data_IF_339182929358
#
_entry.id   IF_339182929358
#
_cell.length_a   1.000
_cell.length_b   1.000
_cell.length_c   1.000
_cell.angle_alpha   90.00
_cell.angle_beta   90.00
_cell.angle_gamma   90.00
#
_symmetry.space_group_name_H-M   'P 1'
#
loop_
_entity.id
_entity.type
_entity.pdbx_description
1 polymer ?
#
# COMPACT_ATOMS: atom_id res chain seq x y z
N UNK A 1 -9.88 22.04 -7.00
CA UNK A 1 -8.71 23.18 -6.93
C UNK A 1 -7.38 21.95 -7.28
N UNK A 2 -7.42 21.69 -8.69
CA UNK A 2 -6.46 20.95 -9.22
C UNK A 2 -5.48 21.19 -10.71
N UNK A 3 -5.89 22.65 -10.58
CA UNK A 3 -4.91 23.31 -12.15
C UNK A 3 -4.01 23.90 -11.77
N UNK A 4 -3.39 24.05 -10.50
CA UNK A 4 -1.63 24.37 -10.42
C UNK A 4 -1.23 23.32 -9.82
N UNK A 5 0.46 23.84 -10.68
CA UNK A 5 1.36 23.14 -10.68
C UNK A 5 1.73 21.79 -11.38
N UNK A 6 0.87 21.54 -12.32
CA UNK A 6 0.81 20.35 -13.72
C UNK A 6 1.30 20.64 -14.83
N UNK A 7 2.61 20.86 -15.32
CA UNK A 7 3.14 21.39 -16.78
C UNK A 7 2.39 20.30 -17.49
N UNK A 8 2.25 20.91 -18.82
CA UNK A 8 1.86 19.85 -20.05
C UNK A 8 2.75 18.87 -20.42
N UNK A 9 4.13 19.12 -20.16
CA UNK A 9 4.86 17.48 -19.95
C UNK A 9 4.84 16.86 -19.07
N UNK A 10 4.56 17.08 -17.81
CA UNK A 10 4.11 16.18 -16.50
C UNK A 10 3.02 15.34 -17.06
N UNK A 11 1.78 15.97 -17.74
CA UNK A 11 0.29 15.78 -17.72
C UNK A 11 0.50 14.74 -19.13
N UNK A 12 1.13 14.89 -20.20
CA UNK A 12 1.64 13.79 -21.41
C UNK A 12 2.21 12.54 -20.93
N UNK A 13 3.02 12.85 -19.88
CA UNK A 13 3.85 11.66 -19.63
C UNK A 13 2.87 10.69 -18.65
N UNK A 14 2.14 11.47 -17.77
CA UNK A 14 1.17 10.63 -16.65
C UNK A 14 0.54 9.97 -18.17
N UNK A 15 -0.16 10.13 -18.77
CA UNK A 15 -0.92 9.89 -19.63
C UNK A 15 -0.50 8.66 -20.41
N UNK A 16 0.53 9.09 -21.58
CA UNK A 16 1.60 7.82 -22.24
C UNK A 16 1.72 6.40 -20.57
N UNK A 17 2.77 7.08 -19.59
CA UNK A 17 2.32 6.14 -18.40
C UNK A 17 1.15 5.01 -18.64
N UNK A 18 -0.04 5.64 -17.95
CA UNK A 18 -1.02 5.02 -17.97
C UNK A 18 -1.55 4.23 -19.02
N UNK A 19 -1.68 4.75 -20.22
CA UNK A 19 -2.15 4.10 -21.22
C UNK A 19 -1.79 2.92 -21.66
N UNK A 20 0.25 3.22 -21.27
CA UNK A 20 1.15 1.86 -21.80
C UNK A 20 1.09 0.51 -21.07
N UNK A 21 0.52 1.24 -19.72
CA UNK A 21 0.59 0.01 -18.56
C UNK A 21 -0.76 -0.69 -18.50
N UNK A 22 -2.03 0.11 -19.14
CA UNK A 22 -3.10 -0.33 -18.97
C UNK A 22 -3.14 -1.45 -20.41
N UNK A 23 -2.73 -1.33 -21.33
CA UNK A 23 -2.18 -1.59 -22.60
C UNK A 23 -2.03 -3.43 -22.40
N UNK A 24 -1.24 -3.28 -21.30
CA UNK A 24 -0.29 -4.53 -21.14
C UNK A 24 -1.30 -4.83 -20.24
N UNK A 25 -1.69 -4.53 -19.20
CA UNK A 25 -2.37 -5.23 -18.11
C UNK A 25 -3.74 -6.05 -18.09
N UNK A 26 -4.71 -5.28 -19.98
CA UNK A 26 -5.17 -6.04 -20.27
C UNK A 26 -5.14 -7.72 -20.14
N UNK A 27 -4.16 -8.11 -20.64
CA UNK A 27 -3.62 -9.36 -20.68
C UNK A 27 -2.66 -10.17 -19.91
N UNK A 28 -1.76 -9.35 -18.69
CA UNK A 28 -1.09 -9.42 -17.90
C UNK A 28 -1.87 -9.78 -16.58
N UNK A 29 -2.61 -8.83 -16.25
CA UNK A 29 -3.59 -9.41 -14.88
C UNK A 29 -4.44 -10.64 -14.97
N UNK A 30 -4.96 -11.21 -15.86
CA UNK A 30 -5.21 -12.33 -16.15
C UNK A 30 -4.48 -13.57 -15.71
N UNK A 31 -3.06 -13.46 -15.47
CA UNK A 31 -2.08 -14.19 -14.82
C UNK A 31 -1.92 -13.39 -13.16
N UNK A 32 -2.27 -14.12 -12.86
CA UNK A 32 -2.05 -13.92 -10.92
C UNK A 32 -1.15 -13.88 -10.29
N UNK A 33 -0.10 -14.57 -10.93
CA UNK A 33 1.04 -13.80 -10.59
C UNK A 33 2.04 -12.47 -11.08
N UNK A 34 1.46 -12.06 -12.39
CA UNK A 34 1.74 -11.01 -13.01
C UNK A 34 0.97 -9.93 -12.22
N UNK A 35 -0.45 -9.92 -11.55
CA UNK A 35 -0.73 -9.06 -10.67
C UNK A 35 -0.06 -8.84 -9.05
N UNK A 36 0.72 -9.66 -8.97
CA UNK A 36 1.72 -9.18 -7.96
C UNK A 36 2.79 -8.27 -8.16
N UNK A 37 3.07 -7.91 -9.34
CA UNK A 37 4.06 -7.32 -10.03
C UNK A 37 4.44 -5.61 -9.88
N UNK A 38 4.57 -4.82 -9.39
CA UNK A 38 4.31 -3.73 -8.98
C UNK A 38 4.28 -2.70 -9.93
N UNK A 39 5.38 -2.78 -10.50
CA UNK A 39 5.25 -1.59 -12.51
C UNK A 39 3.92 -1.71 -13.08
N UNK A 40 3.12 -2.97 -12.74
CA UNK A 40 2.07 -3.42 -13.62
C UNK A 40 1.20 -2.52 -12.54
N UNK A 41 1.14 -1.94 -11.41
CA UNK A 41 -0.12 -1.68 -10.53
C UNK A 41 -0.15 0.12 -10.92
N UNK A 42 0.97 0.52 -11.39
CA UNK A 42 0.84 1.92 -12.16
C UNK A 42 1.06 2.74 -11.44
N UNK A 43 1.90 2.31 -10.16
CA UNK A 43 2.37 3.22 -8.99
C UNK A 43 3.61 3.31 -9.65
N UNK A 44 3.61 4.95 -9.58
CA UNK A 44 5.03 5.51 -10.13
C UNK A 44 6.14 5.75 -9.11
N UNK A 45 5.75 5.38 -7.65
CA UNK A 45 7.03 5.65 -6.76
C UNK A 45 7.88 4.50 -6.41
N UNK A 46 7.86 3.27 -7.12
CA UNK A 46 7.89 1.92 -7.12
C UNK A 46 8.66 1.34 -8.20
N UNK A 47 8.89 2.06 -9.54
CA UNK A 47 9.41 2.03 -10.20
C UNK A 47 10.22 3.65 -11.26
N UNK A 48 10.71 3.47 -12.09
CA UNK A 48 11.10 4.52 -12.28
C UNK A 48 10.82 4.91 -13.58
N UNK A 49 9.88 4.29 -14.35
CA UNK A 49 8.85 4.42 -15.50
C UNK A 49 8.72 6.10 -16.06
N UNK A 50 7.75 6.34 -14.90
CA UNK A 50 7.18 8.09 -15.21
C UNK A 50 8.32 8.54 -15.43
N UNK A 51 8.91 8.76 -14.54
CA UNK A 51 10.23 10.22 -14.47
C UNK A 51 11.48 9.34 -15.86
N UNK A 52 11.66 8.26 -16.25
CA UNK A 52 12.00 8.18 -17.74
C UNK A 52 11.17 8.68 -18.86
N UNK A 53 9.49 8.56 -19.23
CA UNK A 53 8.94 9.12 -19.84
C UNK A 53 8.98 10.42 -19.70
N UNK A 54 9.10 11.32 -18.61
CA UNK A 54 9.37 12.16 -18.26
C UNK A 54 10.65 12.93 -18.88
N UNK A 55 11.13 12.47 -18.76
CA UNK A 55 13.20 12.81 -19.30
C UNK A 55 12.84 12.76 -20.73
N UNK A 56 12.02 12.01 -21.43
CA UNK A 56 11.90 11.28 -22.60
C UNK A 56 13.24 10.74 -22.91
N UNK A 57 13.71 9.95 -22.04
CA UNK A 57 14.85 8.90 -22.45
C UNK A 57 14.47 7.58 -23.06
N UNK A 58 15.63 7.69 -23.96
CA UNK A 58 15.94 6.49 -24.41
C UNK A 58 16.34 5.00 -24.16
N UNK A 59 15.82 4.16 -24.15
CA UNK A 59 15.94 2.49 -23.50
C UNK A 59 17.47 2.56 -24.36
N UNK A 60 18.02 1.62 -22.59
CA UNK A 60 19.64 1.33 -23.26
C UNK A 60 19.54 0.18 -23.93
N UNK A 61 18.75 -0.55 -24.68
CA UNK A 61 19.16 -1.75 -25.94
C UNK A 61 18.44 -2.97 -24.72
N UNK A 62 19.20 -3.90 -25.38
CA UNK A 62 18.87 -5.40 -25.26
C UNK A 62 19.27 -5.05 -24.01
N UNK A 63 18.59 -5.88 -22.63
CA UNK A 63 18.59 -6.12 -21.60
C UNK A 63 20.02 -7.52 -21.11
N UNK A 64 21.29 -7.14 -20.75
CA UNK A 64 22.23 -8.02 -20.91
C UNK A 64 22.07 -9.18 -19.81
N UNK A 65 21.67 -10.33 -20.61
CA UNK A 65 21.35 -11.61 -20.29
C UNK A 65 22.23 -12.19 -18.50
N UNK A 66 23.45 -11.34 -18.49
CA UNK A 66 23.81 -11.42 -16.91
C UNK A 66 23.27 -10.50 -16.07
N UNK A 67 22.57 -9.51 -16.84
CA UNK A 67 21.62 -8.45 -15.64
C UNK A 67 20.87 -9.19 -15.47
N UNK A 68 19.96 -9.96 -16.21
CA UNK A 68 18.79 -10.90 -15.74
C UNK A 68 19.45 -12.28 -14.93
N UNK A 69 19.79 -12.62 -15.27
CA UNK A 69 20.32 -13.84 -14.32
C UNK A 69 20.63 -13.16 -13.24
N UNK A 70 21.40 -12.42 -12.77
CA UNK A 70 21.81 -11.73 -11.50
C UNK A 70 20.70 -11.13 -10.83
N UNK A 71 19.46 -10.45 -11.60
CA UNK A 71 17.89 -9.91 -10.91
C UNK A 71 17.08 -10.91 -10.50
N UNK A 72 17.46 -12.14 -11.33
CA UNK A 72 16.85 -13.82 -10.90
C UNK A 72 17.63 -14.04 -9.65
N UNK A 73 18.49 -14.56 -9.35
CA UNK A 73 19.72 -15.31 -8.77
C UNK A 73 19.01 -14.10 -7.10
N UNK A 74 19.29 -12.84 -7.45
CA UNK A 74 19.05 -12.03 -6.31
C UNK A 74 17.57 -12.45 -5.55
N UNK A 75 16.43 -12.34 -6.77
CA UNK A 75 15.10 -12.56 -6.27
C UNK A 75 14.90 -13.61 -5.72
N UNK A 76 15.82 -14.71 -5.79
CA UNK A 76 15.44 -16.16 -5.29
C UNK A 76 15.66 -15.89 -3.97
N UNK A 77 17.55 -15.48 -3.39
CA UNK A 77 17.43 -15.65 -2.12
C UNK A 77 16.99 -14.57 -1.37
N UNK A 78 16.94 -13.44 -1.81
CA UNK A 78 15.51 -12.25 -1.49
C UNK A 78 14.32 -13.22 -0.80
N UNK A 79 13.63 -14.02 -1.83
CA UNK A 79 12.28 -14.31 -1.72
C UNK A 79 12.69 -14.97 -0.19
N UNK A 80 13.46 -15.93 -0.57
CA UNK A 80 13.06 -17.42 0.30
C UNK A 80 14.06 -17.51 1.51
N UNK A 81 14.92 -15.77 1.99
CA UNK A 81 15.00 -15.74 3.16
C UNK A 81 14.01 -14.39 3.96
N UNK A 82 12.96 -14.04 3.08
CA UNK A 82 11.79 -13.44 3.59
C UNK A 82 10.43 -14.65 3.50
N UNK A 83 10.58 -15.42 3.17
CA UNK A 83 9.90 -16.75 3.88
C UNK A 83 10.20 -17.45 4.72
N UNK A 84 11.57 -18.12 5.30
CA UNK A 84 12.02 -18.00 6.77
C UNK A 84 11.51 -16.37 7.87
N UNK A 85 11.95 -15.81 7.68
CA UNK A 85 11.48 -14.75 8.60
C UNK A 85 10.48 -14.75 8.92
N UNK A 86 9.31 -14.84 7.85
CA UNK A 86 8.00 -15.04 7.96
C UNK A 86 7.63 -16.16 8.84
N UNK A 87 8.04 -17.68 8.85
CA UNK A 87 8.10 -18.05 9.38
C UNK A 87 8.52 -18.41 11.05
N UNK A 88 9.74 -17.52 11.26
CA UNK A 88 9.93 -17.03 12.48
C UNK A 88 8.61 -16.09 12.94
N UNK A 89 8.73 -14.82 12.27
CA UNK A 89 7.29 -14.28 12.70
C UNK A 89 5.81 -15.19 12.99
N UNK A 90 5.48 -16.19 12.27
CA UNK A 90 4.76 -16.97 12.47
C UNK A 90 4.58 -17.63 13.79
N UNK A 91 6.12 -18.16 14.33
CA UNK A 91 5.97 -18.89 15.22
C UNK A 91 6.24 -18.15 16.03
N UNK A 92 6.62 -17.23 16.25
CA UNK A 92 6.42 -16.31 17.55
C UNK A 92 5.14 -15.46 17.76
N UNK A 93 4.21 -15.37 16.48
CA UNK A 93 2.45 -15.24 16.54
C UNK A 93 2.13 -16.66 17.44
N UNK A 94 2.33 -17.75 17.05
CA UNK A 94 1.98 -18.91 17.77
C UNK A 94 2.15 -18.98 19.22
N UNK A 95 3.69 -18.63 19.17
CA UNK A 95 4.04 -18.81 20.91
C UNK A 95 3.69 -17.32 21.62
N UNK A 96 3.22 -16.33 21.38
CA UNK A 96 2.57 -15.52 22.33
C UNK A 96 1.31 -15.94 22.38
N UNK A 97 0.65 -17.20 21.97
CA UNK A 97 -0.16 -17.27 23.05
C UNK A 97 -1.61 -16.56 22.40
N UNK A 98 -1.44 -15.84 21.60
CA UNK A 98 -3.08 -15.27 20.72
C UNK A 98 -3.91 -15.95 20.13
N UNK A 99 -5.10 -16.04 20.46
CA UNK A 99 -6.04 -16.39 20.16
C UNK A 99 -7.73 -15.20 19.84
N UNK A 100 -8.18 -15.73 18.32
CA UNK A 100 -9.08 -14.47 17.85
C UNK A 100 -9.98 -14.51 18.97
N UNK A 101 -10.33 -14.18 20.10
CA UNK A 101 -11.42 -14.29 21.12
C UNK A 101 -12.93 -13.75 20.71
N UNK A 102 -12.68 -12.94 19.77
CA UNK A 102 -14.15 -11.77 19.33
C UNK A 102 -14.71 -12.75 18.24
N UNK A 103 -13.60 -12.94 16.95
CA UNK A 103 -13.97 -13.63 15.73
C UNK A 103 -14.40 -14.73 15.92
N UNK A 104 -14.10 -15.45 17.02
CA UNK A 104 -14.29 -16.68 16.78
C UNK A 104 -15.59 -17.12 17.31
N UNK A 105 -16.17 -16.09 18.21
CA UNK A 105 -17.81 -15.69 18.84
C UNK A 105 -18.66 -14.92 18.40
N UNK A 106 -18.23 -14.13 17.32
CA UNK A 106 -18.85 -13.65 16.90
C UNK A 106 -19.18 -14.10 15.06
N UNK A 107 -18.92 -15.02 14.79
CA UNK A 107 -19.01 -15.04 13.38
C UNK A 107 -20.00 -16.20 13.39
N UNK A 108 -20.01 -17.43 14.54
CA UNK A 108 -21.06 -17.97 14.54
C UNK A 108 -22.48 -17.53 14.11
N UNK A 109 -22.65 -16.17 15.06
CA UNK A 109 -24.14 -15.68 14.70
C UNK A 109 -23.67 -14.32 14.00
N UNK A 110 -23.33 -14.09 12.95
CA UNK A 110 -23.69 -12.97 12.19
C UNK A 110 -23.77 -13.11 10.92
N UNK A 111 -24.59 -12.33 10.64
CA UNK A 111 -25.21 -12.64 8.69
C UNK A 111 -23.43 -11.75 7.85
N UNK A 112 -22.76 -10.55 8.95
CA UNK A 112 -21.63 -9.79 8.24
C UNK A 112 -20.82 -10.16 9.01
N UNK A 113 -19.47 -10.01 8.19
CA UNK A 113 -17.93 -9.92 8.95
C UNK A 113 -17.46 -8.29 8.30
N UNK A 114 -17.13 -7.61 9.09
CA UNK A 114 -16.39 -6.00 8.46
C UNK A 114 -15.31 -6.13 8.92
N UNK A 115 -14.24 -5.94 7.99
CA UNK A 115 -12.87 -6.32 8.09
C UNK A 115 -12.44 -4.44 7.65
N UNK A 116 -11.16 -4.10 8.84
CA UNK A 116 -10.89 -3.09 8.45
C UNK A 116 -9.26 -3.48 8.03
N UNK A 117 -9.35 -2.52 6.65
CA UNK A 117 -7.64 -3.13 6.08
C UNK A 117 -7.18 -1.59 6.32
N UNK A 118 -6.19 -1.86 6.73
CA UNK A 118 -5.46 -0.73 6.55
C UNK A 118 -3.80 -0.82 6.61
N UNK A 119 -2.40 0.08 6.85
CA UNK A 119 -1.30 -0.30 7.11
C UNK A 119 -0.82 -0.41 8.65
N UNK A 120 0.03 -0.94 9.09
CA UNK A 120 0.44 -0.42 10.38
C UNK A 120 1.60 -0.98 10.76
N UNK A 121 2.51 0.42 10.92
CA UNK A 121 4.03 0.53 11.33
C UNK A 121 4.18 0.02 12.96
N UNK A 122 4.97 -1.36 12.76
CA UNK A 122 4.90 -2.25 14.12
C UNK A 122 5.39 -1.48 14.93
N UNK A 123 6.25 0.05 14.93
CA UNK A 123 6.71 0.10 16.14
C UNK A 123 5.89 1.28 16.69
N UNK A 124 4.57 1.46 15.70
CA UNK A 124 3.65 2.60 16.34
C UNK A 124 2.44 1.74 17.18
N UNK A 125 2.55 0.59 16.78
CA UNK A 125 0.87 -0.23 17.26
C UNK A 125 0.74 -0.25 19.00
N UNK A 126 1.98 -0.29 19.46
CA UNK A 126 1.98 -0.16 20.91
C UNK A 126 1.53 1.35 21.29
N UNK A 127 2.09 2.59 20.83
CA UNK A 127 2.10 3.63 21.07
C UNK A 127 0.86 3.84 20.73
N UNK A 128 0.36 3.30 19.36
CA UNK A 128 -1.06 3.62 19.18
C UNK A 128 -2.61 2.87 19.96
N UNK A 129 -2.14 2.40 21.07
CA UNK A 129 -2.96 1.81 21.70
C UNK A 129 -3.44 0.24 21.22
N UNK A 130 -2.69 -0.49 19.95
CA UNK A 130 -3.38 -1.11 19.37
C UNK A 130 -4.22 -0.90 18.32
N UNK A 131 -4.96 0.06 18.44
CA UNK A 131 -5.67 0.90 17.44
C UNK A 131 -5.56 1.77 15.88
N UNK A 132 -6.21 1.65 14.88
CA UNK A 132 -5.70 2.69 14.14
C UNK A 132 -5.95 3.91 14.63
N UNK A 133 -4.63 4.85 14.16
CA UNK A 133 -4.55 6.35 14.76
C UNK A 133 -4.33 7.28 13.20
N UNK A 134 -3.65 6.29 12.16
CA UNK A 134 -2.96 6.53 11.22
C UNK A 134 -3.47 7.15 10.02
N UNK A 135 -5.01 6.21 9.64
CA UNK A 135 -5.31 6.19 8.30
C UNK A 135 -6.96 6.24 8.70
N UNK A 136 -7.62 5.07 8.83
CA UNK A 136 -9.14 5.33 9.53
C UNK A 136 -9.42 5.87 10.94
N UNK A 137 -8.62 7.10 11.61
CA UNK A 137 -8.87 7.08 12.51
C UNK A 137 -10.27 7.63 13.37
N UNK A 138 -10.80 7.37 14.43
CA UNK A 138 -11.60 7.22 15.21
C UNK A 138 -13.08 6.62 14.56
N UNK A 139 -12.71 5.50 13.37
CA UNK A 139 -13.62 4.26 12.97
C UNK A 139 -14.00 3.37 13.60
N UNK A 140 -12.63 3.13 14.73
CA UNK A 140 -13.10 1.84 15.43
C UNK A 140 -14.48 2.46 16.61
N UNK A 141 -14.30 3.54 17.28
CA UNK A 141 -15.10 3.96 17.79
C UNK A 141 -16.43 4.39 17.56
N UNK A 142 -16.43 4.36 15.99
CA UNK A 142 -18.17 4.95 15.62
C UNK A 142 -18.41 3.76 15.49
N UNK A 143 -17.65 2.30 15.27
CA UNK A 143 -17.88 0.78 14.88
C UNK A 143 -18.26 0.52 16.69
N UNK A 144 -17.83 0.29 17.20
CA UNK A 144 -18.16 0.73 18.68
C UNK A 144 -19.25 1.13 19.33
N UNK A 145 -19.99 2.45 18.90
CA UNK A 145 -20.70 3.10 19.74
C UNK A 145 -22.27 2.45 18.61
N UNK A 146 -22.04 1.59 17.33
CA UNK A 146 -22.72 1.07 16.69
C UNK A 146 -22.91 0.20 17.00
N UNK A 147 -22.57 -0.82 17.68
CA UNK A 147 -22.05 -2.28 18.26
C UNK A 147 -22.01 -2.89 16.45
N UNK A 148 -21.34 -2.55 15.82
CA UNK A 148 -20.98 -3.38 14.87
C UNK A 148 -19.32 -3.82 15.18
N UNK A 149 -19.46 -5.05 14.98
CA UNK A 149 -17.96 -5.88 15.33
C UNK A 149 -17.11 -5.66 14.15
N UNK A 150 -15.97 -6.00 14.10
CA UNK A 150 -15.34 -5.23 12.92
C UNK A 150 -13.44 -5.77 13.28
N UNK A 151 -13.18 -6.26 12.61
CA UNK A 151 -11.54 -6.99 12.58
C UNK A 151 -10.29 -6.17 12.05
N UNK A 152 -9.30 -5.94 12.51
CA UNK A 152 -7.89 -5.18 11.85
C UNK A 152 -7.27 -6.40 10.45
N UNK A 153 -7.54 -6.07 9.72
CA UNK A 153 -6.85 -7.17 8.54
C UNK A 153 -4.75 -5.79 8.20
N UNK A 154 -4.58 -5.64 8.93
CA UNK A 154 -3.10 -5.00 8.80
C UNK A 154 -2.24 -5.40 7.52
N UNK A 155 -1.62 -4.82 7.08
CA UNK A 155 -0.54 -4.62 6.18
C UNK A 155 0.35 -3.76 7.10
N UNK A 156 1.66 -5.10 7.75
CA UNK A 156 2.11 -4.90 8.93
C UNK A 156 4.08 -4.07 7.48
N UNK A 157 4.16 -3.39 8.33
CA UNK A 157 5.98 -2.54 7.69
C UNK A 157 7.00 -1.85 8.67
N UNK A 158 7.78 -1.98 8.54
CA UNK A 158 8.64 -1.26 9.09
C UNK A 158 10.20 -1.87 9.74
N UNK A 159 9.23 -2.64 10.90
CA UNK A 159 9.89 -4.03 11.87
C UNK A 159 10.02 -5.03 10.80
N UNK A 160 11.35 -6.23 11.04
CA UNK A 160 11.13 -7.23 10.83
C UNK A 160 11.61 -8.44 11.87
N UNK A 161 11.50 -7.73 13.30
CA UNK A 161 12.20 -8.50 13.99
C UNK A 161 11.07 -9.50 14.93
N UNK A 162 10.91 -10.61 15.01
CA UNK A 162 10.09 -11.94 15.41
C UNK A 162 9.66 -11.59 16.60
N UNK A 163 10.37 -11.66 17.70
CA UNK A 163 9.90 -10.72 19.10
C UNK A 163 9.74 -9.35 19.19
N UNK A 164 9.26 -8.66 18.42
CA UNK A 164 8.62 -7.73 18.97
C UNK A 164 7.04 -7.75 18.18
N UNK A 165 6.99 -8.73 17.19
CA UNK A 165 5.87 -9.24 16.98
C UNK A 165 4.92 -10.52 18.01
N UNK A 166 6.25 -11.40 18.86
CA UNK A 166 5.86 -11.81 20.20
C UNK A 166 4.89 -11.02 21.08
N UNK A 167 5.63 -10.03 21.28
CA UNK A 167 5.82 -9.10 22.39
C UNK A 167 3.85 -7.74 21.84
N UNK A 168 3.84 -7.80 20.74
CA UNK A 168 2.77 -7.16 20.00
C UNK A 168 1.34 -8.48 20.19
N UNK A 169 0.89 -9.11 19.78
CA UNK A 169 0.32 -10.11 20.07
C UNK A 169 0.04 -10.62 21.43
N UNK A 170 1.09 -11.01 22.14
CA UNK A 170 0.99 -11.07 23.46
C UNK A 170 -0.05 -10.42 24.43
N UNK A 171 0.55 -9.12 24.12
CA UNK A 171 -0.14 -7.70 24.07
C UNK A 171 -1.80 -7.23 23.96
N UNK A 172 -2.01 -7.63 22.42
CA UNK A 172 -2.94 -7.52 22.20
C UNK A 172 -4.22 -8.60 22.43
N UNK A 173 -3.67 -9.86 22.87
CA UNK A 173 -4.07 -10.60 23.78
C UNK A 173 -4.84 -10.23 24.65
N UNK A 174 -4.73 -9.27 25.68
CA UNK A 174 -5.34 -8.65 26.93
C UNK A 174 -6.21 -7.51 26.18
N UNK A 175 -6.14 -7.08 25.22
CA UNK A 175 -6.92 -6.12 24.64
C UNK A 175 -8.70 -6.56 24.11
N UNK A 176 -8.89 -5.70 24.00
CA UNK A 176 -10.82 -5.61 23.65
C UNK A 176 -10.50 -5.79 21.94
N UNK A 177 -9.10 -5.98 20.59
CA UNK A 177 -9.29 -5.65 19.63
C UNK A 177 -8.93 -6.88 19.34
N UNK A 178 -9.42 -6.94 18.04
CA UNK A 178 -9.32 -8.58 17.06
C UNK A 178 -8.59 -8.18 16.18
N UNK A 179 -7.75 -8.87 15.60
CA UNK A 179 -6.65 -8.53 14.79
C UNK A 179 -6.64 -10.24 13.53
N UNK A 180 -6.86 -9.89 12.33
CA UNK A 180 -6.86 -11.50 11.30
C UNK A 180 -5.44 -10.92 10.48
N UNK A 181 -4.47 -12.21 10.25
CA UNK A 181 -3.49 -11.54 9.87
C UNK A 181 -2.95 -13.15 9.05
N UNK A 182 -1.82 -13.36 8.34
CA UNK A 182 -1.61 -14.26 7.40
C UNK A 182 -1.04 -15.79 8.22
N UNK A 183 -0.75 -15.12 9.58
CA UNK A 183 0.10 -15.73 10.34
C UNK A 183 -0.93 -16.85 10.91
N UNK A 184 -2.42 -16.73 11.02
CA UNK A 184 -3.54 -17.75 11.70
C UNK A 184 -3.97 -18.14 10.61
N UNK A 185 -3.61 -17.61 9.41
CA UNK A 185 -5.18 -18.02 8.26
C UNK A 185 -4.06 -18.98 7.23
N UNK A 186 -3.02 -18.83 7.24
CA UNK A 186 -2.10 -19.64 6.29
C UNK A 186 -2.13 -21.27 6.87
N UNK A 187 -2.00 -22.40 5.88
CA UNK A 187 -1.81 -23.61 6.29
C UNK A 187 -0.69 -24.17 5.39
N UNK A 188 -0.58 -25.23 5.35
CA UNK A 188 0.75 -25.74 4.51
C UNK A 188 1.11 -25.42 3.11
N UNK A 189 -0.93 -25.59 3.02
CA UNK A 189 -1.49 -25.36 1.57
C UNK A 189 -0.91 -23.77 0.87
N UNK A 190 -0.82 -22.84 1.66
CA UNK A 190 -0.60 -21.10 1.26
C UNK A 190 0.50 -21.51 1.40
N UNK A 191 1.83 -22.01 2.15
CA UNK A 191 3.34 -22.14 2.15
C UNK A 191 3.43 -22.72 0.53
N UNK A 192 3.10 -23.68 0.16
CA UNK A 192 3.39 -24.40 -0.99
C UNK A 192 2.85 -23.56 -2.40
N UNK A 193 1.85 -22.47 -2.06
CA UNK A 193 1.18 -21.84 -2.99
C UNK A 193 2.19 -20.73 -3.54
N UNK A 194 2.76 -20.43 -2.34
CA UNK A 194 3.97 -19.08 -2.05
C UNK A 194 4.93 -19.86 -2.70
N UNK A 195 5.49 -20.99 -2.24
CA UNK A 195 6.64 -21.85 -3.23
C UNK A 195 7.18 -21.42 -4.42
N UNK A 196 5.64 -21.96 -4.95
CA UNK A 196 5.16 -22.08 -6.35
C UNK A 196 5.52 -21.01 -7.11
N UNK A 197 4.73 -19.44 -6.15
CA UNK A 197 4.80 -18.34 -6.63
C UNK A 197 6.64 -18.16 -7.36
N UNK A 198 6.74 -18.52 -5.74
CA UNK A 198 8.39 -18.08 -5.81
C UNK A 198 9.34 -18.39 -7.08
N UNK A 199 8.73 -19.55 -7.40
CA UNK A 199 9.81 -20.47 -8.20
C UNK A 199 9.36 -20.30 -10.13
N UNK A 200 7.99 -19.56 -9.68
CA UNK A 200 7.17 -19.37 -11.43
C UNK A 200 7.48 -17.70 -11.77
N UNK A 201 7.25 -17.15 -10.89
CA UNK A 201 6.89 -15.62 -10.81
C UNK A 201 7.97 -15.19 -11.71
N UNK A 202 9.21 -15.54 -11.93
CA UNK A 202 10.67 -14.59 -12.45
C UNK A 202 10.08 -14.67 -14.36
N UNK A 203 9.96 -16.12 -14.43
CA UNK A 203 9.62 -16.75 -15.34
C UNK A 203 8.10 -16.08 -16.13
N UNK A 204 6.99 -15.50 -15.42
CA UNK A 204 6.47 -15.07 -15.95
C UNK A 204 6.30 -13.42 -16.33
N UNK A 205 7.62 -13.17 -15.58
CA UNK A 205 7.75 -11.70 -15.84
C UNK A 205 8.88 -11.47 -17.28
N UNK A 206 9.76 -12.79 -17.47
CA UNK A 206 10.41 -13.02 -18.58
C UNK A 206 9.63 -13.11 -19.91
N UNK A 207 8.79 -13.59 -19.47
CA UNK A 207 8.03 -14.28 -20.80
C UNK A 207 7.03 -12.72 -21.39
N UNK A 208 6.44 -12.46 -20.06
CA UNK A 208 6.04 -10.56 -20.32
C UNK A 208 6.91 -9.52 -21.01
N UNK A 209 8.06 -9.89 -20.73
CA UNK A 209 9.38 -8.81 -21.50
C UNK A 209 9.37 -9.80 -22.90
N UNK A 210 9.56 -10.98 -23.32
CA UNK A 210 9.60 -11.21 -24.44
C UNK A 210 8.34 -10.66 -25.12
N UNK A 211 7.13 -10.81 -25.43
CA UNK A 211 5.90 -10.70 -25.97
C UNK A 211 5.76 -9.14 -25.78
N UNK A 212 6.19 -8.03 -25.22
CA UNK A 212 6.83 -6.56 -25.49
C UNK A 212 7.64 -6.97 -26.48
N UNK A 213 8.66 -7.13 -27.43
CA UNK A 213 10.20 -7.21 -27.81
C UNK A 213 10.14 -6.28 -29.15
N UNK A 214 8.58 -6.71 -29.73
CA UNK A 214 8.68 -5.83 -31.08
C UNK A 214 8.00 -3.96 -31.29
N UNK A 215 7.87 -4.21 -30.67
CA UNK A 215 7.35 -2.54 -30.08
C UNK A 215 8.34 -1.58 -29.74
N UNK A 216 7.82 -0.13 -29.54
CA UNK A 216 8.54 1.37 -29.72
C UNK A 216 9.33 1.63 -28.33
N UNK A 217 9.78 2.72 -28.58
CA UNK A 217 11.13 2.88 -27.05
C UNK A 217 9.86 2.73 -25.93
N UNK A 218 8.63 2.90 -25.81
CA UNK A 218 8.16 3.26 -24.54
C UNK A 218 7.95 1.52 -23.86
N UNK A 219 8.06 0.62 -24.90
CA UNK A 219 7.77 -0.98 -24.47
C UNK A 219 9.22 -1.62 -24.22
N UNK A 220 10.24 -1.15 -24.73
CA UNK A 220 11.49 -1.37 -24.22
C UNK A 220 12.37 -0.70 -22.81
N UNK A 221 11.36 0.86 -22.66
CA UNK A 221 11.66 1.23 -21.00
C UNK A 221 10.73 0.25 -19.82
N UNK A 222 9.62 -0.16 -20.53
CA UNK A 222 9.02 -1.02 -20.05
C UNK A 222 9.53 -2.65 -19.61
N UNK A 223 10.15 -3.09 -20.04
CA UNK A 223 10.63 -4.25 -20.60
C UNK A 223 12.35 -3.80 -19.16
N UNK A 224 12.96 -2.87 -19.48
CA UNK A 224 14.30 -2.62 -18.54
C UNK A 224 13.56 -2.31 -16.88
N UNK A 225 12.24 -1.97 -16.92
CA UNK A 225 11.62 -1.52 -15.85
C UNK A 225 11.12 -3.11 -14.86
N UNK A 226 10.27 -3.67 -16.00
CA UNK A 226 10.51 -5.30 -15.36
C UNK A 226 11.35 -6.09 -14.78
N UNK A 227 11.92 -6.02 -15.95
CA UNK A 227 13.41 -6.86 -15.36
C UNK A 227 13.95 -5.92 -13.89
N UNK A 228 13.84 -5.14 -13.59
CA UNK A 228 14.13 -3.99 -12.70
C UNK A 228 13.59 -3.84 -11.17
N UNK A 229 12.21 -3.65 -11.11
CA UNK A 229 10.85 -5.18 -10.53
C UNK A 229 11.20 -6.89 -10.22
N UNK A 230 11.51 -7.27 -11.04
CA UNK A 230 11.69 -8.81 -10.20
C UNK A 230 12.61 -9.13 -9.03
N UNK A 231 13.15 -7.60 -8.22
CA UNK A 231 13.24 -7.51 -6.73
C UNK A 231 12.09 -7.34 -6.14
N UNK A 232 10.56 -7.75 -6.50
CA UNK A 232 9.73 -7.81 -5.71
C UNK A 232 9.74 -9.14 -5.19
N UNK A 233 8.92 -9.38 -4.27
CA UNK A 233 9.01 -10.54 -2.99
C UNK A 233 7.58 -11.01 -3.38
N UNK A 234 7.30 -12.94 -3.00
CA UNK A 234 5.67 -12.86 -2.79
C UNK A 234 4.72 -11.95 -1.76
N UNK A 235 4.67 -11.08 -1.29
CA UNK A 235 4.06 -10.37 -0.13
C UNK A 235 3.10 -10.11 -0.76
N UNK A 236 2.60 -9.35 -1.99
CA UNK A 236 2.03 -9.20 -2.44
C UNK A 236 0.93 -10.24 -2.83
N UNK A 237 1.26 -11.52 -3.22
CA UNK A 237 0.45 -12.60 -3.61
C UNK A 237 0.26 -13.17 -2.41
N UNK A 238 0.94 -13.12 -1.33
CA UNK A 238 0.50 -13.57 0.07
C UNK A 238 -0.84 -13.10 0.30
N UNK A 239 -0.69 -11.62 -0.25
CA UNK A 239 -2.18 -10.42 0.42
C UNK A 239 -3.40 -11.25 -0.17
N UNK A 240 -2.98 -11.32 -1.75
CA UNK A 240 -4.23 -12.20 -2.72
C UNK A 240 -4.80 -13.87 -1.65
N UNK A 241 -3.92 -14.62 -0.96
CA UNK A 241 -4.25 -15.54 -0.32
C UNK A 241 -5.32 -15.47 0.37
N UNK A 242 -4.39 -14.77 1.51
CA UNK A 242 -5.10 -14.17 2.81
C UNK A 242 -6.92 -13.52 2.42
N UNK A 243 -6.56 -12.83 0.55
CA UNK A 243 -8.31 -12.04 0.69
C UNK A 243 -9.16 -13.85 0.25
N UNK A 244 -8.32 -14.73 -0.43
CA UNK A 244 -9.12 -15.71 -1.21
C UNK A 244 -9.53 -16.69 0.92
N UNK A 245 -8.87 -16.48 1.63
CA UNK A 245 -8.76 -17.65 2.83
C UNK A 245 -9.80 -16.85 3.30
N UNK A 246 -10.11 -15.55 3.81
CA UNK A 246 -10.60 -14.89 4.56
C UNK A 246 -12.12 -15.15 4.16
N UNK A 247 -12.41 -14.76 2.38
CA UNK A 247 -13.50 -15.35 1.99
C UNK A 247 -14.40 -16.24 2.49
N UNK A 248 -13.56 -17.30 2.18
CA UNK A 248 -14.15 -18.98 2.34
C UNK A 248 -14.46 -18.87 3.94
N UNK A 249 -14.25 -18.43 4.77
CA UNK A 249 -14.09 -18.43 6.26
C UNK A 249 -15.43 -17.63 6.43
N UNK A 250 -16.14 -16.67 5.69
CA UNK A 250 -17.78 -15.80 5.94
C UNK A 250 -18.18 -15.74 4.72
N UNK A 251 -19.52 -16.21 4.81
CA UNK A 251 -20.54 -15.75 3.70
C UNK A 251 -20.80 -14.52 3.12
N UNK A 252 -20.27 -13.45 3.85
CA UNK A 252 -20.59 -11.99 3.70
C UNK A 252 -19.33 -11.06 4.34
N UNK A 253 -18.59 -10.91 2.96
CA UNK A 253 -17.50 -9.66 3.85
C UNK A 253 -18.10 -8.12 3.21
N UNK A 254 -17.98 -7.44 4.46
CA UNK A 254 -17.50 -5.91 4.23
C UNK A 254 -15.93 -5.31 4.31
N UNK A 255 -15.96 -4.98 3.25
CA UNK A 255 -14.53 -4.35 3.81
C UNK A 255 -13.98 -2.69 4.19
N UNK A 256 -13.54 -1.92 4.95
CA UNK A 256 -13.38 -0.85 4.64
C UNK A 256 -11.75 -0.98 4.60
N UNK A 257 -11.59 -0.60 3.48
CA UNK A 257 -10.01 -0.46 3.19
C UNK A 257 -9.55 0.92 2.84
N UNK A 258 -8.02 1.24 3.35
CA UNK A 258 -7.65 2.15 3.16
C UNK A 258 -6.96 2.32 1.71
N UNK A 259 -7.69 2.28 0.58
CA UNK A 259 -7.28 2.64 -0.81
C UNK A 259 -6.20 3.35 -1.25
N UNK A 260 -5.01 2.92 -1.31
CA UNK A 260 -3.67 3.74 -2.50
C UNK A 260 -3.94 3.16 -3.48
N UNK A 261 -4.72 2.25 -3.96
CA UNK A 261 -4.72 1.02 -5.35
C UNK A 261 -3.16 0.36 -5.31
N UNK A 262 -2.67 0.29 -4.75
CA UNK A 262 -1.50 0.09 -4.84
C UNK A 262 -1.78 -1.67 -4.96
N UNK A 263 -0.37 -2.25 -5.49
CA UNK A 263 -0.79 -3.73 -6.13
C UNK A 263 -1.10 -4.78 -4.51
N UNK A 264 -0.77 -4.49 -3.41
CA UNK A 264 -1.16 -4.97 -2.22
C UNK A 264 -2.33 -4.92 -2.11
N UNK A 265 -3.34 -4.24 -2.39
CA UNK A 265 -4.74 -3.74 -2.46
C UNK A 265 -5.23 -4.71 -3.75
N UNK A 266 -4.78 -4.24 -4.57
CA UNK A 266 -5.28 -5.41 -5.95
C UNK A 266 -5.54 -6.40 -5.80
N UNK A 267 -4.22 -7.24 -5.11
CA UNK A 267 -4.26 -8.18 -4.69
C UNK A 267 -5.03 -9.16 -3.76
N UNK A 268 -5.42 -8.01 -2.73
CA UNK A 268 -6.15 -8.78 -1.55
C UNK A 268 -8.03 -8.29 -1.89
N UNK A 269 -7.85 -7.45 -2.89
CA UNK A 269 -9.38 -7.48 -3.25
C UNK A 269 -9.91 -8.59 -4.23
N UNK A 270 -8.88 -8.93 -5.61
CA UNK A 270 -9.17 -9.88 -5.82
C UNK A 270 -9.20 -11.34 -5.42
N UNK A 271 -8.48 -11.23 -3.81
CA UNK A 271 -8.45 -12.44 -3.63
C UNK A 271 -9.87 -13.02 -2.75
N UNK A 272 -10.12 -11.34 -2.05
CA UNK A 272 -11.59 -11.86 -2.09
C UNK A 272 -12.68 -11.96 -2.61
N UNK A 273 -12.55 -11.47 -3.82
CA UNK A 273 -13.48 -11.81 -4.63
C UNK A 273 -13.53 -13.38 -5.51
N UNK A 274 -12.40 -13.85 -5.82
CA UNK A 274 -12.22 -15.07 -5.80
C UNK A 274 -12.34 -16.45 -5.02
N UNK A 275 -12.78 -15.57 -3.75
CA UNK A 275 -13.44 -16.93 -2.92
C UNK A 275 -14.66 -17.60 -2.64
N UNK A 276 -15.66 -17.76 -1.90
CA UNK A 276 -17.28 -18.25 -1.96
C UNK A 276 -17.81 -17.18 -1.41
N UNK A 277 -17.43 -16.23 -0.52
CA UNK A 277 -18.23 -14.85 0.26
C UNK A 277 -18.69 -14.04 -0.92
N UNK A 278 -19.56 -13.56 -0.25
CA UNK A 278 -20.18 -11.95 -0.86
C UNK A 278 -19.24 -10.90 -0.19
N UNK A 279 -18.44 -10.03 -1.30
CA UNK A 279 -17.54 -9.17 -1.04
C UNK A 279 -18.22 -7.86 -1.27
N UNK A 280 -18.40 -6.96 -0.31
CA UNK A 280 -18.68 -5.70 -0.61
C UNK A 280 -17.21 -4.58 -0.12
N UNK A 281 -16.55 -4.15 -0.50
CA UNK A 281 -14.93 -3.46 -0.72
C UNK A 281 -15.74 -1.98 -0.93
N UNK A 282 -15.31 -1.20 0.04
CA UNK A 282 -15.52 0.19 0.26
C UNK A 282 -14.03 0.90 0.25
N UNK A 283 -13.42 1.42 -0.40
CA UNK A 283 -12.43 2.53 -0.40
C UNK A 283 -12.05 3.44 -0.23
N UNK A 284 -11.25 4.12 1.25
CA UNK A 284 -11.30 5.35 1.53
C UNK A 284 -10.06 5.80 1.44
N UNK A 285 -10.10 6.69 0.39
CA UNK A 285 -8.94 7.88 0.03
C UNK A 285 -9.30 9.52 0.89
N UNK A 286 -9.09 9.11 1.96
CA UNK A 286 -9.23 10.13 2.67
C UNK A 286 -8.09 10.95 3.32
N UNK A 287 -7.33 11.27 1.49
CA UNK A 287 -5.63 11.67 2.01
C UNK A 287 -5.96 12.70 0.43
N UNK A 288 -4.67 13.79 0.33
CA UNK A 288 -4.84 14.41 -0.41
C UNK A 288 -3.77 13.74 -1.73
N UNK A 289 -5.18 14.27 -2.78
CA UNK A 289 -4.47 13.12 -4.18
C UNK A 289 -3.20 14.38 -4.79
N UNK A 290 -2.48 13.77 -5.39
CA UNK A 290 -1.38 14.14 -6.53
C UNK A 290 -1.74 13.78 -7.80
N UNK A 291 -1.43 14.58 -8.69
CA UNK A 291 -2.11 14.74 -10.14
C UNK A 291 -0.67 13.29 -10.44
N UNK A 292 0.40 13.48 -10.23
CA UNK A 292 1.19 12.12 -10.53
C UNK A 292 0.58 10.63 -10.11
N UNK A 293 -0.57 10.78 -8.94
CA UNK A 293 -0.82 9.58 -8.60
C UNK A 293 -1.85 8.85 -9.22
N UNK A 294 -0.98 8.54 -10.29
CA UNK A 294 -1.91 7.94 -11.69
C UNK A 294 -2.64 6.22 -11.25
N UNK A 295 -1.91 5.48 -10.31
CA UNK A 295 -2.30 4.71 -9.86
C UNK A 295 -3.59 4.84 -9.43
N UNK A 296 -4.37 6.26 -8.67
CA UNK A 296 -5.90 6.06 -8.18
C UNK A 296 -6.51 6.22 -8.99
N UNK A 297 -6.28 6.18 -10.08
CA UNK A 297 -7.14 6.17 -11.17
C UNK A 297 -7.24 4.90 -12.09
N UNK A 298 -8.56 4.98 -11.52
CA UNK A 298 -9.14 3.13 -11.85
C UNK A 298 -9.33 3.25 -13.62
N UNK A 299 -8.82 2.30 -13.98
CA UNK A 299 -9.24 1.32 -15.53
C UNK A 299 -10.45 0.84 -15.63
N UNK A 300 -11.02 0.76 -16.37
CA UNK A 300 -12.46 -0.05 -16.87
C UNK A 300 -11.91 -1.64 -16.88
N UNK A 301 -10.74 -2.01 -17.59
CA UNK A 301 -10.08 -3.36 -17.21
C UNK A 301 -9.99 -3.51 -15.41
N UNK A 302 -9.49 -2.77 -14.63
CA UNK A 302 -9.24 -2.99 -13.35
C UNK A 302 -10.61 -3.55 -12.58
N UNK A 303 -11.81 -2.51 -13.43
CA UNK A 303 -13.12 -2.94 -12.89
C UNK A 303 -13.72 -4.26 -13.04
N UNK A 304 -13.62 -4.46 -14.40
CA UNK A 304 -13.96 -5.60 -15.07
C UNK A 304 -13.40 -7.36 -14.30
N UNK A 305 -12.48 -6.81 -13.75
CA UNK A 305 -11.41 -8.01 -13.23
C UNK A 305 -11.59 -8.32 -11.82
N UNK A 306 -12.32 -7.32 -11.14
CA UNK A 306 -12.67 -7.56 -9.72
C UNK A 306 -11.11 -6.89 -8.85
N UNK A 307 -10.80 -6.07 -9.22
CA UNK A 307 -9.39 -5.20 -8.53
C UNK A 307 -9.26 -4.18 -7.87
N UNK A 308 -10.71 -3.38 -7.85
CA UNK A 308 -10.98 -2.34 -7.21
C UNK A 308 -12.18 -2.20 -6.53
N UNK A 309 -12.40 -1.44 -5.64
CA UNK A 309 -13.33 -1.37 -4.44
C UNK A 309 -14.92 -1.14 -5.03
N UNK A 310 -15.70 -1.34 -4.21
CA UNK A 310 -16.92 -1.63 -4.64
C UNK A 310 -17.82 0.14 -5.15
N UNK A 311 -17.21 1.14 -4.10
CA UNK A 311 -17.21 2.15 -3.86
C UNK A 311 -16.19 2.84 -3.12
N UNK A 312 -15.85 3.74 -3.75
CA UNK A 312 -14.86 5.12 -3.19
C UNK A 312 -15.11 6.24 -2.34
N UNK A 313 -15.13 6.25 -1.29
CA UNK A 313 -14.91 7.25 -0.47
C UNK A 313 -13.63 8.40 -0.40
N UNK A 314 -13.96 9.63 -1.02
CA UNK A 314 -13.02 10.91 -0.99
C UNK A 314 -13.62 11.70 0.34
N UNK A 315 -12.54 12.80 0.44
CA UNK A 315 -12.72 14.14 1.22
C UNK A 315 -13.89 14.96 0.94
N UNK A 316 -14.26 14.58 -0.47
CA UNK A 316 -15.08 15.49 -0.80
C UNK A 316 -15.36 15.30 -2.36
N UNK A 317 -16.17 16.50 -2.75
CA UNK A 317 -16.71 16.22 -4.27
C UNK A 317 -15.69 16.64 -4.85
N UNK A 318 -14.64 17.47 -4.86
CA UNK A 318 -13.74 17.78 -5.77
C UNK A 318 -12.59 16.40 -6.06
N UNK A 319 -12.21 15.97 -4.84
CA UNK A 319 -11.51 14.22 -5.27
C UNK A 319 -12.32 13.47 -5.94
N UNK A 320 -14.08 13.80 -6.68
CA UNK A 320 -14.00 12.50 -7.09
C UNK A 320 -13.64 12.42 -8.52
N UNK A 321 -12.99 10.87 -8.73
CA UNK A 321 -13.03 11.24 -10.70
C UNK A 321 -14.01 10.93 -11.45
N UNK A 322 -13.84 11.26 -12.64
CA UNK A 322 -14.37 10.86 -13.84
C UNK A 322 -14.50 9.31 -14.11
N UNK A 323 -14.76 8.38 -13.33
CA UNK A 323 -14.44 6.91 -13.88
C UNK A 323 -15.57 5.83 -13.71
N UNK A 324 -16.19 4.76 -14.94
CA UNK A 324 -16.94 3.50 -14.35
C UNK A 324 -17.42 3.62 -13.13
N UNK A 325 -16.43 3.78 -12.06
CA UNK A 325 -16.49 3.23 -10.61
C UNK A 325 -17.26 4.36 -10.12
N UNK A 326 -18.15 3.74 -9.20
CA UNK A 326 -18.85 4.96 -7.95
C UNK A 326 -17.99 5.51 -7.27
N UNK A 327 -18.34 6.87 -7.12
CA UNK A 327 -17.66 7.42 -5.96
C UNK A 327 -18.14 8.10 -5.15
N UNK A 328 -18.37 8.31 -3.97
CA UNK A 328 -18.86 9.41 -2.94
C UNK A 328 -17.78 10.38 -2.20
N UNK A 329 -18.70 11.48 -1.49
CA UNK A 329 -18.21 12.06 -0.82
C UNK A 329 -18.09 11.02 0.69
N UNK A 330 -17.03 10.90 1.53
CA UNK A 330 -16.79 10.64 3.11
C UNK A 330 -16.28 11.53 4.04
N UNK A 331 -16.42 10.80 5.21
CA UNK A 331 -15.31 11.48 6.28
C UNK A 331 -14.14 11.60 6.38
N UNK A 332 -13.48 12.52 5.93
CA UNK A 332 -12.56 12.95 6.02
C UNK A 332 -11.50 12.44 7.52
N UNK A 333 -11.71 10.90 8.02
CA UNK A 333 -11.19 10.71 9.14
C UNK A 333 -9.68 10.86 9.65
N UNK A 334 -8.77 10.83 8.76
CA UNK A 334 -7.55 10.76 8.98
C UNK A 334 -7.26 12.22 8.85
N UNK A 335 -7.75 13.42 8.97
CA UNK A 335 -7.88 14.65 9.75
C UNK A 335 -8.68 15.39 10.27
N UNK A 336 -9.24 14.11 11.11
CA UNK A 336 -10.15 14.22 12.26
C UNK A 336 -9.86 15.61 13.02
N UNK A 337 -8.40 15.64 14.04
CA UNK A 337 -7.72 16.80 14.74
C UNK A 337 -7.77 17.95 13.86
N UNK A 338 -7.80 18.11 13.00
CA UNK A 338 -7.56 19.40 12.54
C UNK A 338 -8.60 20.25 12.42
N UNK A 339 -9.99 19.76 12.36
CA UNK A 339 -11.29 20.73 13.01
C UNK A 339 -11.76 20.48 14.34
N UNK A 340 -11.13 19.50 15.22
CA UNK A 340 -10.62 19.71 16.60
C UNK A 340 -10.11 20.49 17.39
N UNK A 341 -9.22 21.61 16.40
CA UNK A 341 -8.43 21.88 17.23
C UNK A 341 -8.71 23.94 17.38
N UNK A 342 -8.76 24.61 18.34
CA UNK A 342 -9.44 26.12 18.89
C UNK A 342 -8.34 26.62 17.24
N UNK A 343 -8.96 27.08 17.13
CA UNK A 343 -8.26 28.70 15.37
C UNK A 343 -7.66 29.57 17.11
N UNK A 344 -6.16 29.56 16.98
CA UNK A 344 -5.54 30.47 17.97
C UNK A 344 -6.01 31.68 17.42
N UNK A 345 -6.65 32.59 17.44
CA UNK A 345 -6.58 34.23 16.21
C UNK A 345 -6.06 34.99 16.51
N UNK A 346 -5.20 34.88 17.78
CA UNK A 346 -4.57 35.94 17.93
C UNK A 346 -3.29 35.69 17.31
N UNK A 347 -2.38 36.42 16.29
CA UNK A 347 -1.80 36.30 15.18
C UNK A 347 -0.18 36.27 15.85
N UNK A 348 -0.29 35.87 16.93
CA UNK A 348 1.30 36.50 17.22
C UNK A 348 2.38 35.30 17.51
N UNK A 349 2.32 34.10 16.79
CA UNK A 349 3.06 32.72 17.15
C UNK A 349 3.46 32.06 15.78
N UNK A 350 2.84 32.79 14.94
CA UNK A 350 3.01 32.25 12.90
C UNK A 350 3.94 31.56 12.83
N UNK A 351 4.67 30.74 13.38
CA UNK A 351 6.08 30.13 13.18
C UNK A 351 5.79 29.11 11.89
N UNK A 352 6.80 29.11 10.90
CA UNK A 352 7.34 28.78 9.56
C UNK A 352 7.12 27.28 9.67
N UNK A 353 6.35 26.20 9.75
CA UNK A 353 6.09 25.34 8.97
C UNK A 353 6.61 24.23 7.94
N UNK A 354 8.24 23.44 8.22
CA UNK A 354 8.46 22.60 7.18
C UNK A 354 7.91 21.32 7.02
N UNK A 355 7.09 20.90 6.42
CA UNK A 355 7.11 19.43 5.98
C UNK A 355 7.53 18.62 5.31
N UNK A 356 8.50 17.53 5.93
CA UNK A 356 9.10 16.44 5.25
C UNK A 356 8.32 15.39 4.72
N UNK A 357 8.58 15.09 3.62
CA UNK A 357 8.50 13.99 2.02
C UNK A 357 8.59 12.61 2.95
N UNK A 358 8.01 11.61 2.41
CA UNK A 358 8.38 10.17 2.85
C UNK A 358 10.03 10.53 2.12
N UNK A 359 10.12 10.82 1.35
CA UNK A 359 11.84 10.60 0.79
C UNK A 359 12.91 11.60 1.59
N UNK A 360 13.35 10.59 2.18
CA UNK A 360 14.65 10.36 2.89
C UNK A 360 15.52 11.73 2.22
N UNK A 361 16.19 11.44 0.93
CA UNK A 361 16.92 12.38 0.24
C UNK A 361 16.57 13.93 -0.04
N UNK A 362 14.93 13.83 -0.35
CA UNK A 362 14.20 15.04 -1.16
C UNK A 362 14.09 16.15 0.27
N UNK A 363 13.88 15.38 1.38
CA UNK A 363 13.66 15.80 3.20
C UNK A 363 15.32 16.63 3.27
N UNK A 364 16.00 15.68 3.24
CA UNK A 364 17.55 16.46 3.40
C UNK A 364 17.59 17.63 2.16
N UNK A 365 17.76 17.67 1.27
CA UNK A 365 17.86 18.72 0.43
C UNK A 365 16.72 19.98 0.85
N UNK A 366 15.18 19.77 1.17
CA UNK A 366 14.62 20.75 1.92
C UNK A 366 14.98 21.07 2.98
N UNK A 367 15.22 20.48 3.99
CA UNK A 367 16.35 20.72 5.03
C UNK A 367 17.56 21.98 4.74
N UNK A 368 18.39 21.44 3.69
CA UNK A 368 19.68 22.04 3.50
C UNK A 368 19.14 23.42 2.48
N UNK A 369 17.61 24.00 1.69
CA UNK A 369 17.30 25.14 1.33
C UNK A 369 17.39 25.44 2.37
N UNK A 370 15.97 25.27 3.26
CA UNK A 370 15.71 25.97 4.09
C UNK A 370 17.24 26.64 5.13
N UNK A 371 18.14 25.90 5.68
CA UNK A 371 19.33 26.14 6.53
C UNK A 371 19.90 27.35 5.60
N UNK A 372 20.01 27.00 3.83
CA UNK A 372 20.74 28.29 3.39
C UNK A 372 19.57 29.30 3.53
N UNK A 373 18.20 29.73 3.56
CA UNK A 373 17.42 30.69 3.66
C UNK A 373 17.79 31.69 4.09
N UNK A 374 17.39 33.28 4.11
CA UNK A 374 17.89 34.49 4.73
C UNK A 374 16.69 34.31 5.46
N UNK A 375 15.88 33.29 5.93
CA UNK A 375 14.75 33.66 6.77
C UNK A 375 15.08 34.11 8.24
N UNK A 376 14.87 34.55 9.04
CA UNK A 376 15.08 34.60 10.30
C UNK A 376 14.30 33.79 11.49
N UNK A 377 12.61 33.64 10.91
CA UNK A 377 12.05 32.98 12.17
C UNK A 377 12.25 31.61 12.16
N UNK A 378 11.74 31.36 13.40
CA UNK A 378 11.68 29.83 13.85
C UNK A 378 11.15 28.94 12.76
N UNK A 379 11.83 28.00 12.16
CA UNK A 379 11.13 26.92 11.14
C UNK A 379 10.76 25.76 12.25
N UNK A 380 9.78 25.52 12.61
CA UNK A 380 8.61 24.09 13.08
C UNK A 380 9.59 22.81 11.94
N UNK A 381 10.04 21.55 12.07
CA UNK A 381 10.03 20.85 11.14
C UNK A 381 9.19 19.49 11.48
N UNK A 382 8.50 19.04 10.81
CA UNK A 382 7.35 17.76 11.24
C UNK A 382 7.87 16.85 10.13
N UNK A 383 8.94 15.69 10.36
CA UNK A 383 8.62 14.68 8.97
C UNK A 383 7.76 13.82 9.29
N UNK A 384 7.80 13.02 7.98
CA UNK A 384 6.97 11.93 7.69
C UNK A 384 6.98 10.92 8.67
N UNK A 385 5.91 10.53 9.30
CA UNK A 385 5.75 9.43 10.35
C UNK A 385 6.18 8.01 9.99
N UNK A 386 6.94 7.47 8.57
CA UNK A 386 7.53 6.83 8.09
C UNK A 386 9.04 7.11 8.12
N UNK A 387 9.80 8.77 8.39
CA UNK A 387 11.20 8.84 8.25
C UNK A 387 11.89 8.94 9.64
N UNK A 388 12.45 8.12 9.56
CA UNK A 388 13.45 7.56 11.12
C UNK A 388 14.57 9.07 10.99
N UNK A 389 14.67 10.38 10.82
CA UNK A 389 15.44 10.80 11.20
C UNK A 389 15.92 11.56 12.48
N UNK A 390 17.11 10.47 12.37
CA UNK A 390 18.21 10.57 13.65
C UNK A 390 18.82 12.31 13.58
N UNK A 391 18.06 13.20 13.78
CA UNK A 391 18.12 14.70 14.12
C UNK A 391 19.79 14.59 14.97
N UNK A 392 20.82 15.15 14.28
CA UNK A 392 22.12 15.39 14.85
C UNK A 392 21.65 17.05 15.18
N UNK A 393 21.90 16.85 16.64
CA UNK A 393 21.42 18.32 17.32
C UNK A 393 22.18 19.39 17.17
N UNK A 394 22.65 19.44 16.00
CA UNK A 394 23.35 20.51 15.36
C UNK A 394 22.49 21.62 14.35
N UNK A 395 21.51 21.67 14.26
CA UNK A 395 20.54 22.15 13.41
C UNK A 395 19.65 23.39 14.24
N UNK A 396 19.71 23.40 15.56
CA UNK A 396 19.12 24.13 16.62
C UNK A 396 20.31 25.27 16.83
N UNK A 397 20.80 25.66 16.24
CA UNK A 397 21.59 26.86 16.60
C UNK A 397 21.82 27.68 15.38
N UNK A 398 20.98 28.77 15.40
CA UNK A 398 21.41 29.99 14.94
C UNK A 398 20.10 30.61 16.00
#
# INVERSE_FOLDING_TARGET
MNKLYQTDLEKHACEVFSNSLNEINNNAYKDKYLLANPLLSRNPYINNLLNRIYKREKAKGKVLLSTVAKKVILYYIKSFALVFLWLAKKTAFHLSGYKNNRYAKSIKNQTELVVVDIFSVVDNIKKNNFRDRNYLRGLDTILERNNVPYIYAPIFYGSHNPLKFYSIFKKIQTTNIDYITDFELFQITEIIKIIKFILVYPWKVLNLCKSLNNSGNINKLIQEELVNTLATTWHNYARRLMGEKLSNLHPKIKVLSWDESQVIHKNFYRGLRDGSGVVNIIGCQFFLRHSIWVNLGVSEQEIKLGLVPNKILTNGKENILCSGLKYEPGVSLRYLDLFDQPINSNGDDLKSLVLLSYFEKESYNLLRLVSKSTCTEDFLIKPHPALNLCFNESLNKK
#
